data_IF_287710314700
#
_entry.id   IF_287710314700
#
_cell.length_a   1.000
_cell.length_b   1.000
_cell.length_c   1.000
_cell.angle_alpha   90.00
_cell.angle_beta   90.00
_cell.angle_gamma   90.00
#
_symmetry.space_group_name_H-M   'P 1'
#
loop_
_entity.id
_entity.type
_entity.pdbx_description
1 polymer ?
#
# COMPACT_ATOMS: atom_id res chain seq x y z
N UNK A 1 1.05 24.54 -14.77
CA UNK A 1 0.06 22.91 -15.15
C UNK A 1 0.99 21.57 -14.45
N UNK A 2 0.28 21.50 -13.14
CA UNK A 2 0.76 20.02 -12.51
C UNK A 2 -0.16 18.87 -14.12
N UNK A 3 0.86 18.22 -14.54
CA UNK A 3 0.70 17.19 -15.30
C UNK A 3 0.72 15.75 -13.71
N UNK A 4 -0.65 16.00 -13.31
CA UNK A 4 -1.33 14.52 -12.79
C UNK A 4 -0.23 13.61 -13.40
N UNK A 5 0.40 12.88 -12.89
CA UNK A 5 1.35 11.69 -13.13
C UNK A 5 -0.13 10.53 -12.79
N UNK A 6 -0.84 9.81 -13.96
CA UNK A 6 -1.70 8.98 -13.20
C UNK A 6 -0.94 7.83 -13.21
N UNK A 7 -0.82 6.90 -11.74
CA UNK A 7 -0.38 5.71 -11.29
C UNK A 7 -1.04 4.55 -11.96
N UNK A 8 -0.71 3.42 -12.40
CA UNK A 8 -1.33 2.52 -12.34
C UNK A 8 -0.93 1.05 -11.93
N UNK A 9 -1.29 0.56 -11.17
CA UNK A 9 -0.39 -0.45 -10.53
C UNK A 9 -1.39 -1.76 -10.98
N UNK A 10 -0.81 -3.09 -11.58
CA UNK A 10 -1.20 -4.22 -11.68
C UNK A 10 -0.55 -5.17 -11.11
N UNK A 11 -1.64 -5.90 -10.32
CA UNK A 11 -1.15 -7.48 -9.67
C UNK A 11 -1.63 -8.50 -10.73
N UNK A 12 -0.47 -9.19 -10.63
CA UNK A 12 -0.71 -10.93 -11.40
C UNK A 12 -0.30 -12.03 -10.88
N UNK A 13 -1.19 -12.96 -10.50
CA UNK A 13 -0.67 -14.20 -9.88
C UNK A 13 -0.22 -14.94 -10.90
N UNK A 14 0.70 -15.28 -10.76
CA UNK A 14 1.31 -16.66 -11.54
C UNK A 14 1.05 -17.63 -11.27
N UNK A 15 0.27 -18.22 -10.27
CA UNK A 15 -0.19 -19.33 -9.38
C UNK A 15 -1.49 -19.07 -10.45
N UNK A 16 -1.90 -20.48 -11.60
CA UNK A 16 -3.30 -20.36 -11.64
C UNK A 16 -4.48 -20.43 -10.59
N UNK A 17 -4.24 -21.17 -9.09
CA UNK A 17 -5.00 -21.10 -8.70
C UNK A 17 -5.14 -20.15 -7.48
N UNK A 18 -4.74 -19.41 -8.11
CA UNK A 18 -4.78 -17.57 -7.11
C UNK A 18 -5.51 -16.56 -8.28
N UNK A 19 -6.34 -15.79 -7.67
CA UNK A 19 -6.94 -14.51 -8.02
C UNK A 19 -6.49 -13.09 -7.02
N UNK A 20 -6.35 -12.29 -8.10
CA UNK A 20 -6.65 -10.95 -7.25
C UNK A 20 -8.49 -10.70 -7.42
N UNK A 21 -8.79 -10.34 -6.24
CA UNK A 21 -9.99 -9.98 -5.98
C UNK A 21 -10.08 -8.44 -5.12
N UNK A 22 -10.96 -8.13 -5.02
CA UNK A 22 -11.67 -6.36 -4.15
C UNK A 22 -10.36 -5.31 -4.64
N UNK A 23 -10.26 -4.63 -5.24
CA UNK A 23 -9.12 -4.02 -6.02
C UNK A 23 -9.55 -2.31 -5.22
N UNK A 24 -9.00 -1.83 -4.59
CA UNK A 24 -9.60 -0.43 -4.06
C UNK A 24 -8.34 0.64 -4.31
N UNK A 25 -8.55 1.38 -4.24
CA UNK A 25 -7.40 2.74 -4.89
C UNK A 25 -7.53 3.84 -3.38
N UNK A 26 -6.85 4.40 -3.30
CA UNK A 26 -6.86 5.21 -2.20
C UNK A 26 -5.38 6.53 -2.83
N UNK A 27 -5.67 7.42 -2.18
CA UNK A 27 -4.64 8.97 -2.49
C UNK A 27 -4.55 8.84 -3.98
N UNK A 28 -5.48 9.23 -4.10
CA UNK A 28 -5.18 10.02 -5.58
C UNK A 28 -4.17 8.68 -6.68
N UNK A 29 -4.68 6.96 -6.29
CA UNK A 29 -4.24 6.01 -7.39
C UNK A 29 -2.70 5.80 -6.81
N UNK A 30 -2.51 6.19 -5.89
CA UNK A 30 -1.14 6.15 -5.66
C UNK A 30 -0.99 4.55 -4.57
N UNK A 31 -2.15 4.25 -4.10
CA UNK A 31 -1.96 3.31 -2.74
C UNK A 31 -3.52 2.20 -3.68
N UNK A 32 -2.97 1.14 -3.87
CA UNK A 32 -3.75 0.06 -3.99
C UNK A 32 -3.63 -1.11 -3.17
N UNK A 33 -5.11 -1.24 -2.81
CA UNK A 33 -5.27 -2.87 -1.75
C UNK A 33 -6.31 -3.79 -2.67
N UNK A 34 -5.04 -5.02 -2.59
CA UNK A 34 -6.46 -5.96 -3.32
C UNK A 34 -5.97 -7.09 -2.21
N UNK A 35 -7.04 -7.93 -2.78
CA UNK A 35 -7.38 -9.19 -2.22
C UNK A 35 -7.07 -10.36 -2.58
N UNK A 36 -5.63 -11.19 -2.43
CA UNK A 36 -5.43 -12.47 -3.28
C UNK A 36 -6.53 -13.73 -2.35
N UNK A 37 -6.53 -14.48 -3.36
CA UNK A 37 -7.86 -15.34 -2.52
C UNK A 37 -7.56 -16.44 -3.82
N UNK A 38 -7.49 -17.76 -2.84
CA UNK A 38 -6.99 -19.15 -3.71
C UNK A 38 -8.82 -19.81 -4.48
N UNK A 39 -8.66 -20.86 -5.04
CA UNK A 39 -9.94 -20.88 -5.92
C UNK A 39 -11.05 -21.55 -5.24
N UNK A 40 -11.31 -21.62 -3.64
CA UNK A 40 -12.26 -21.52 -2.83
C UNK A 40 -12.73 -20.35 -1.90
N UNK A 41 -11.82 -19.23 -2.65
CA UNK A 41 -12.33 -17.66 -2.49
C UNK A 41 -11.92 -17.88 -1.07
N UNK A 42 -11.37 -18.73 0.00
CA UNK A 42 -10.15 -18.02 1.06
C UNK A 42 -9.41 -17.08 0.75
N UNK A 43 -9.16 -15.95 1.58
CA UNK A 43 -7.98 -15.08 1.76
C UNK A 43 -7.03 -15.58 2.07
N UNK A 44 -6.09 -15.62 1.23
CA UNK A 44 -4.81 -16.12 1.46
C UNK A 44 -3.64 -15.05 1.73
N UNK A 45 -3.71 -13.64 1.59
CA UNK A 45 -3.08 -12.45 1.79
C UNK A 45 -3.65 -11.39 0.78
N UNK A 46 -3.23 -10.09 1.44
CA UNK A 46 -3.74 -9.00 1.58
C UNK A 46 -2.34 -8.31 0.41
N UNK A 47 -2.49 -7.30 -0.34
CA UNK A 47 -0.88 -6.38 -0.48
C UNK A 47 -1.74 -5.20 -1.04
N UNK A 48 -0.94 -4.31 -0.17
CA UNK A 48 -0.81 -2.79 -0.61
C UNK A 48 -0.05 -2.60 -1.27
N UNK A 49 -0.03 -2.02 -2.37
CA UNK A 49 0.70 -1.38 -3.35
C UNK A 49 1.30 -0.30 -3.41
N UNK A 50 2.26 0.59 -2.77
CA UNK A 50 2.03 2.02 -2.83
C UNK A 50 3.21 3.03 -4.10
N UNK A 51 2.71 4.13 -4.22
CA UNK A 51 3.87 4.83 -4.70
C UNK A 51 3.82 6.28 -3.84
N UNK A 52 4.86 6.15 -3.09
CA UNK A 52 5.15 7.49 -2.19
C UNK A 52 5.36 8.66 -3.22
N UNK A 53 5.90 9.76 -2.49
CA UNK A 53 5.56 10.77 -3.75
C UNK A 53 7.50 10.99 -3.37
N UNK A 54 8.16 11.66 -4.79
CA UNK A 54 9.42 11.73 -4.04
C UNK A 54 9.99 13.08 -3.42
N UNK A 55 9.29 13.95 -3.37
CA UNK A 55 9.28 14.90 -1.99
C UNK A 55 9.13 15.16 -1.05
N UNK A 56 10.20 15.69 0.13
CA UNK A 56 10.25 15.44 1.36
C UNK A 56 8.44 15.52 2.18
N UNK A 57 8.42 17.23 1.54
CA UNK A 57 6.86 17.39 2.19
C UNK A 57 5.72 17.12 2.02
N UNK A 58 5.68 16.33 0.58
CA UNK A 58 4.66 15.68 -0.02
C UNK A 58 4.49 14.13 1.30
N UNK A 59 5.48 13.57 1.04
CA UNK A 59 5.42 12.15 1.84
C UNK A 59 4.85 12.63 3.05
N UNK A 60 5.63 13.78 4.00
CA UNK A 60 5.22 14.04 5.24
C UNK A 60 3.24 13.69 5.33
N UNK A 61 3.02 14.33 3.97
CA UNK A 61 1.22 14.64 3.72
C UNK A 61 1.06 13.38 3.44
N UNK A 62 1.52 12.08 2.48
CA UNK A 62 1.21 11.11 2.30
C UNK A 62 1.28 9.88 3.16
N UNK A 63 2.21 10.08 4.30
CA UNK A 63 2.07 9.05 5.55
C UNK A 63 1.00 9.52 6.05
N UNK A 64 0.36 10.49 6.30
CA UNK A 64 -0.25 11.21 7.39
C UNK A 64 -1.71 10.29 7.00
N UNK A 65 -2.24 10.85 5.30
CA UNK A 65 -3.20 10.42 4.73
C UNK A 65 -3.59 8.73 4.78
N UNK A 66 -1.91 8.40 4.52
CA UNK A 66 -1.92 6.61 4.51
C UNK A 66 -2.48 5.88 5.85
N UNK A 67 -1.99 6.41 6.76
CA UNK A 67 -3.07 6.25 8.30
C UNK A 67 -4.03 6.30 8.29
N UNK A 68 -4.46 7.44 8.02
CA UNK A 68 -5.98 7.91 8.06
C UNK A 68 -6.60 7.07 7.24
N UNK A 69 -6.99 7.22 6.09
CA UNK A 69 -7.70 6.33 4.99
C UNK A 69 -7.24 5.29 4.77
N UNK A 70 -5.97 4.41 5.03
CA UNK A 70 -6.38 2.84 4.68
C UNK A 70 -6.35 2.03 5.50
N UNK A 71 -7.68 0.99 5.49
CA UNK A 71 -7.86 0.13 6.02
C UNK A 71 -7.06 -0.18 7.08
N UNK A 72 -5.77 -0.94 6.66
CA UNK A 72 -4.92 -1.61 7.18
C UNK A 72 -3.63 -1.25 8.08
N UNK A 73 -3.90 -0.03 8.21
CA UNK A 73 -3.31 0.70 9.47
C UNK A 73 -4.80 1.18 10.45
N UNK A 74 -5.17 0.92 10.88
CA UNK A 74 -6.48 0.71 11.81
C UNK A 74 -6.41 -0.20 12.65
N UNK A 75 -6.84 -0.01 14.23
CA UNK A 75 -6.62 -0.91 15.17
C UNK A 75 -7.47 -1.84 15.18
N UNK A 76 -8.72 -1.89 14.54
CA UNK A 76 -9.39 -2.62 14.30
C UNK A 76 -9.38 -3.90 13.02
N UNK A 77 -8.79 -3.26 12.33
CA UNK A 77 -8.03 -4.36 11.11
C UNK A 77 -7.35 -5.73 11.77
N UNK A 78 -8.24 -6.84 10.98
CA UNK A 78 -7.58 -8.08 11.41
C UNK A 78 -6.55 -8.11 9.88
N UNK A 79 -5.14 -8.53 10.89
CA UNK A 79 -3.96 -8.63 10.17
C UNK A 79 -4.18 -10.36 9.86
N UNK A 80 -4.87 -11.55 9.78
CA UNK A 80 -4.73 -12.61 9.34
C UNK A 80 -5.92 -12.78 8.25
N UNK A 81 -5.66 -12.99 7.24
CA UNK A 81 -4.56 -13.55 6.61
C UNK A 81 -3.67 -12.50 6.80
N UNK A 82 -1.91 -12.30 6.55
CA UNK A 82 -0.95 -11.98 6.15
C UNK A 82 -1.25 -10.49 5.75
N UNK A 83 -1.15 -9.00 5.18
CA UNK A 83 -0.54 -8.33 4.55
C UNK A 83 0.55 -8.00 4.25
N UNK A 84 0.85 -7.97 2.67
CA UNK A 84 1.75 -7.17 2.40
C UNK A 84 1.64 -5.94 1.74
N UNK A 85 3.25 -4.93 2.02
CA UNK A 85 3.23 -3.73 2.03
C UNK A 85 4.37 -3.59 0.78
N UNK A 86 4.20 -3.49 -0.20
CA UNK A 86 5.26 -3.06 -1.16
C UNK A 86 4.63 -1.92 -2.52
N UNK A 87 6.02 -1.97 -2.69
CA UNK A 87 5.61 -0.36 -4.01
C UNK A 87 7.36 0.60 -3.91
N UNK A 88 7.31 1.54 -4.44
CA UNK A 88 8.32 2.36 -4.71
C UNK A 88 8.17 3.72 -3.09
N UNK A 89 8.90 3.86 -2.55
CA UNK A 89 8.98 4.65 -1.29
C UNK A 89 9.81 5.73 -1.34
N UNK A 90 10.54 5.64 -2.71
CA UNK A 90 11.06 7.38 -2.68
C UNK A 90 11.77 7.59 -2.04
N UNK A 91 12.73 7.01 -1.37
CA UNK A 91 12.97 6.95 0.26
C UNK A 91 14.66 5.93 -0.03
N UNK A 92 15.37 6.38 1.04
CA UNK A 92 16.16 5.59 1.61
C UNK A 92 15.81 5.10 3.18
N UNK A 93 17.01 3.81 3.49
CA UNK A 93 17.09 3.53 4.74
C UNK A 93 17.47 4.72 5.77
N UNK A 94 18.03 5.24 5.36
CA UNK A 94 18.33 6.36 5.98
C UNK A 94 17.44 7.67 6.29
N UNK A 95 16.56 8.16 5.77
CA UNK A 95 15.88 9.10 5.56
C UNK A 95 14.85 9.52 6.97
N UNK A 96 14.87 10.68 7.22
CA UNK A 96 14.58 11.06 8.47
C UNK A 96 13.24 11.26 8.14
N UNK A 97 12.44 11.18 7.53
CA UNK A 97 10.87 10.86 7.29
C UNK A 97 10.66 9.52 8.23
N UNK A 98 11.90 8.89 8.27
CA UNK A 98 11.01 7.25 8.76
C UNK A 98 11.84 7.55 10.32
N UNK A 99 12.56 8.46 10.55
CA UNK A 99 13.02 8.57 11.99
C UNK A 99 12.57 9.34 12.85
N UNK A 100 11.64 8.37 14.06
CA UNK A 100 10.56 8.78 14.84
C UNK A 100 8.94 8.47 14.03
N UNK A 101 9.39 8.12 12.74
CA UNK A 101 7.31 7.91 12.50
C UNK A 101 7.23 6.50 13.06
N UNK A 102 5.87 6.28 13.47
CA UNK A 102 5.09 4.94 13.91
C UNK A 102 5.29 4.16 13.00
N UNK A 103 5.56 4.06 11.81
CA UNK A 103 5.29 2.85 10.81
C UNK A 103 7.52 2.01 10.81
N UNK A 104 8.45 2.76 11.00
CA UNK A 104 9.53 2.46 11.40
C UNK A 104 9.85 2.36 12.84
N UNK A 105 10.14 1.21 13.02
CA UNK A 105 10.77 1.14 14.62
C UNK A 105 12.22 0.73 14.52
N UNK A 106 13.01 1.34 15.29
CA UNK A 106 14.20 1.50 15.08
C UNK A 106 14.61 0.21 15.00
#
# INVERSE_FOLDING_TARGET
MSTHANWHTAVICIDPQLSVKEARDFIDWRCSLVSIRDHRDNLICSILNLYVPPTLAERLFFFDALMSEVPIFSASYDQTPPTFILGDFNTDMTDRTFRGHPLVSP
#
